data_IF_627058505410
#
_entry.id   IF_627058505410
#
_cell.length_a   1.000
_cell.length_b   1.000
_cell.length_c   1.000
_cell.angle_alpha   90.00
_cell.angle_beta   90.00
_cell.angle_gamma   90.00
#
_symmetry.space_group_name_H-M   'P 1'
#
loop_
_entity.id
_entity.type
_entity.pdbx_description
1 polymer ?
#
# COMPACT_ATOMS: atom_id res chain seq x y z
N UNK A 1 39.68 -18.87 48.17
CA UNK A 1 39.90 -17.60 47.60
C UNK A 1 39.96 -17.70 45.98
N UNK A 2 39.24 -17.13 45.24
CA UNK A 2 39.49 -16.98 44.07
C UNK A 2 38.15 -17.75 42.94
N UNK A 3 37.04 -16.77 43.31
CA UNK A 3 35.67 -17.05 42.60
C UNK A 3 36.31 -16.64 41.07
N UNK A 4 36.38 -17.34 39.80
CA UNK A 4 35.93 -16.97 38.77
C UNK A 4 34.91 -16.98 37.72
N UNK A 5 34.01 -16.30 37.79
CA UNK A 5 32.81 -16.11 36.93
C UNK A 5 33.57 -16.23 35.18
N UNK A 6 32.47 -16.85 34.61
CA UNK A 6 32.68 -16.72 32.91
C UNK A 6 30.77 -17.34 32.87
N UNK A 7 30.33 -15.82 32.50
CA UNK A 7 29.52 -15.56 31.79
C UNK A 7 29.43 -16.06 30.48
N UNK A 8 28.79 -16.86 29.91
CA UNK A 8 28.73 -16.97 28.69
C UNK A 8 26.80 -17.30 28.50
N UNK A 9 27.18 -15.98 28.03
CA UNK A 9 25.21 -15.55 28.14
C UNK A 9 24.83 -16.87 26.49
N UNK A 10 23.26 -17.21 26.89
CA UNK A 10 22.68 -17.89 26.35
C UNK A 10 22.18 -16.89 25.02
N UNK A 11 22.47 -17.54 23.84
CA UNK A 11 22.14 -16.45 22.40
C UNK A 11 20.74 -17.45 22.72
N UNK A 12 19.45 -16.78 23.14
CA UNK A 12 18.24 -17.02 22.57
C UNK A 12 18.27 -16.33 21.37
N UNK A 13 18.38 -17.43 20.36
CA UNK A 13 17.45 -16.94 19.07
C UNK A 13 16.27 -17.20 18.79
N UNK A 14 15.36 -15.54 19.21
CA UNK A 14 13.96 -15.23 18.96
C UNK A 14 13.70 -16.12 17.51
N UNK A 15 13.55 -17.11 17.35
CA UNK A 15 12.41 -17.08 15.82
C UNK A 15 10.99 -16.59 16.57
N UNK A 16 10.91 -16.02 16.04
CA UNK A 16 9.36 -15.35 15.24
C UNK A 16 8.73 -15.96 14.90
N UNK A 17 8.30 -16.85 15.48
CA UNK A 17 6.78 -18.17 14.80
C UNK A 17 5.71 -17.31 14.59
N UNK A 18 5.99 -16.61 13.29
CA UNK A 18 4.46 -16.22 12.95
C UNK A 18 3.58 -16.80 12.98
N UNK A 19 2.49 -17.14 13.86
CA UNK A 19 1.20 -17.88 13.59
C UNK A 19 0.71 -17.81 12.19
N UNK A 20 0.60 -18.94 11.99
CA UNK A 20 -0.16 -18.97 10.41
C UNK A 20 -1.19 -19.14 10.24
N UNK A 21 -1.98 -19.08 11.50
CA UNK A 21 -3.45 -18.53 11.64
C UNK A 21 -3.72 -17.36 11.68
N UNK A 22 -3.21 -16.35 11.06
CA UNK A 22 -3.47 -14.61 10.80
C UNK A 22 -3.50 -14.67 9.56
N UNK A 23 -3.27 -14.96 8.85
CA UNK A 23 -3.41 -15.14 7.20
C UNK A 23 -4.55 -14.99 6.67
N UNK A 24 -5.53 -15.23 7.76
CA UNK A 24 -7.13 -15.54 6.64
C UNK A 24 -8.31 -14.45 7.31
N UNK A 25 -7.95 -13.17 7.87
CA UNK A 25 -8.14 -12.50 8.20
C UNK A 25 -9.01 -11.77 6.34
N UNK A 26 -10.16 -12.07 5.98
CA UNK A 26 -10.51 -11.19 5.17
C UNK A 26 -9.84 -9.84 5.14
N UNK A 27 -9.26 -8.91 4.48
CA UNK A 27 -9.43 -7.83 4.96
C UNK A 27 -10.29 -6.68 4.87
N UNK A 28 -10.94 -6.50 6.27
CA UNK A 28 -11.93 -5.86 5.84
C UNK A 28 -12.16 -4.45 5.57
N UNK A 29 -11.19 -3.58 6.09
CA UNK A 29 -10.70 -2.44 6.28
C UNK A 29 -9.43 -2.02 5.56
N UNK A 30 -9.64 -1.72 4.13
CA UNK A 30 -8.33 -1.36 3.37
C UNK A 30 -7.86 -0.43 3.97
N UNK A 31 -8.35 0.55 4.38
CA UNK A 31 -7.32 1.78 4.81
C UNK A 31 -6.06 1.13 5.93
N UNK A 32 -6.48 0.21 6.46
CA UNK A 32 -5.46 -0.53 7.86
C UNK A 32 -4.46 -1.74 6.79
N UNK A 33 -4.10 -1.03 5.36
CA UNK A 33 -2.90 -1.54 4.78
C UNK A 33 -1.75 -1.16 4.85
N UNK A 34 -0.75 -1.72 5.90
CA UNK A 34 0.14 -1.08 6.09
C UNK A 34 1.31 -1.65 5.11
N UNK A 35 1.65 -1.00 3.98
CA UNK A 35 3.17 -1.32 3.12
C UNK A 35 4.30 -1.11 3.57
N UNK A 36 5.04 -2.05 3.75
CA UNK A 36 6.14 -1.49 3.76
C UNK A 36 6.97 -0.43 2.96
N UNK A 37 7.57 0.64 3.64
CA UNK A 37 8.43 1.60 3.24
C UNK A 37 7.61 2.71 2.40
N UNK A 38 6.32 2.59 2.53
CA UNK A 38 5.11 3.67 2.21
C UNK A 38 3.98 4.19 3.39
N UNK A 39 4.35 5.31 3.42
CA UNK A 39 3.63 5.93 5.29
C UNK A 39 2.48 7.00 4.70
N UNK A 40 1.63 7.26 5.91
CA UNK A 40 0.65 8.37 5.38
C UNK A 40 1.19 9.59 5.20
N UNK A 41 1.24 10.51 4.39
CA UNK A 41 2.04 11.51 4.38
C UNK A 41 1.20 12.69 4.32
N UNK A 42 1.66 14.03 5.59
CA UNK A 42 -0.19 14.79 5.54
C UNK A 42 0.33 16.21 4.32
N UNK A 43 1.48 15.95 3.17
CA UNK A 43 1.93 17.25 2.64
C UNK A 43 0.98 16.97 1.23
N UNK A 44 0.54 18.17 0.94
CA UNK A 44 -0.33 18.41 -0.38
C UNK A 44 -0.17 19.53 -0.73
N UNK A 45 0.84 19.93 -1.67
CA UNK A 45 0.87 20.77 -2.82
C UNK A 45 0.15 20.56 -4.40
N UNK A 46 0.70 21.76 -5.02
CA UNK A 46 -0.18 21.83 -6.42
C UNK A 46 0.43 20.32 -6.93
N UNK A 47 1.49 19.85 -6.92
CA UNK A 47 2.35 18.44 -7.91
C UNK A 47 1.35 17.53 -7.71
N UNK A 48 0.54 17.42 -6.36
CA UNK A 48 -0.48 16.25 -6.38
C UNK A 48 -1.82 16.23 -6.67
N UNK A 49 -1.74 17.16 -7.45
CA UNK A 49 -2.74 17.83 -7.85
C UNK A 49 -3.60 16.80 -9.39
N UNK A 50 -2.42 16.15 -10.09
CA UNK A 50 -2.40 14.91 -10.83
C UNK A 50 -2.83 13.88 -10.35
N UNK A 51 -2.18 13.23 -8.75
CA UNK A 51 -2.52 12.26 -8.32
C UNK A 51 -3.84 12.04 -7.81
N UNK A 52 -4.63 12.85 -7.44
CA UNK A 52 -6.01 13.40 -6.91
C UNK A 52 -6.83 12.62 -8.14
N UNK A 53 -6.86 13.52 -9.63
CA UNK A 53 -7.36 13.47 -10.62
C UNK A 53 -7.49 11.78 -11.13
N UNK A 54 -6.17 11.49 -11.14
CA UNK A 54 -6.00 9.99 -11.45
C UNK A 54 -6.80 8.63 -10.57
N UNK A 55 -7.01 9.59 -9.14
CA UNK A 55 -7.48 8.43 -7.74
C UNK A 55 -9.30 9.18 -7.95
N UNK A 56 -9.05 10.41 -8.36
CA UNK A 56 -10.46 10.69 -8.83
C UNK A 56 -11.98 9.36 -10.02
N UNK A 57 -10.49 8.99 -11.36
CA UNK A 57 -11.08 8.58 -11.80
C UNK A 57 -11.12 7.23 -11.94
N UNK A 58 -10.25 6.95 -11.42
CA UNK A 58 -9.93 5.08 -10.61
C UNK A 58 -11.06 4.98 -9.85
N UNK A 59 -11.60 5.89 -8.94
CA UNK A 59 -13.11 5.76 -8.06
C UNK A 59 -14.21 5.85 -8.61
N UNK A 60 -14.60 6.47 -10.20
CA UNK A 60 -15.51 6.53 -10.81
C UNK A 60 -15.43 5.02 -11.66
N UNK A 61 -14.32 4.81 -12.04
CA UNK A 61 -14.24 3.21 -12.73
C UNK A 61 -14.65 2.16 -11.57
N UNK A 62 -14.06 2.40 -10.62
CA UNK A 62 -14.75 1.58 -9.66
C UNK A 62 -16.01 1.00 -9.65
N UNK A 63 -16.88 2.12 -9.01
CA UNK A 63 -18.55 2.12 -9.32
C UNK A 63 -18.93 1.53 -10.23
N UNK A 64 -18.15 1.93 -12.02
CA UNK A 64 -18.56 1.11 -13.33
C UNK A 64 -18.55 -0.07 -13.10
N UNK A 65 -17.08 -0.42 -13.01
CA UNK A 65 -17.12 -1.79 -12.41
C UNK A 65 -18.11 -2.90 -11.12
N UNK A 66 -18.90 -2.68 -10.84
CA UNK A 66 -19.88 -3.23 -9.67
C UNK A 66 -19.21 -2.48 -8.23
N UNK A 67 -18.14 -2.11 -7.88
CA UNK A 67 -18.06 -1.71 -6.77
C UNK A 67 -19.06 -1.06 -5.91
N UNK A 68 -19.64 -1.93 -4.87
CA UNK A 68 -21.09 -1.36 -4.13
C UNK A 68 -20.84 -0.82 -3.02
N UNK A 69 -19.75 0.01 -2.38
CA UNK A 69 -19.61 0.51 -1.32
C UNK A 69 -18.82 1.83 -2.04
N UNK A 70 -18.79 3.18 -1.09
CA UNK A 70 -18.48 4.57 -1.12
C UNK A 70 -16.94 4.31 -1.58
N UNK A 71 -15.94 5.12 -1.90
CA UNK A 71 -14.76 5.21 -2.29
C UNK A 71 -14.13 5.83 -1.70
N UNK A 72 -13.05 5.36 -0.44
CA UNK A 72 -12.03 6.51 0.16
C UNK A 72 -10.54 6.34 -0.64
N UNK A 73 -9.83 7.37 -0.37
CA UNK A 73 -8.37 7.23 -0.04
C UNK A 73 -7.52 8.15 0.62
N UNK A 74 -6.38 7.60 0.81
CA UNK A 74 -4.95 8.15 1.54
C UNK A 74 -4.23 9.03 0.96
N UNK A 75 -3.59 10.06 1.29
CA UNK A 75 -2.07 10.44 0.67
C UNK A 75 -1.09 9.55 1.34
N UNK A 76 -0.26 9.73 0.63
CA UNK A 76 1.22 8.68 1.25
C UNK A 76 2.42 8.86 0.31
N UNK A 77 3.71 8.31 1.06
CA UNK A 77 4.82 8.67 0.70
C UNK A 77 5.25 7.96 0.85
N UNK A 78 5.98 7.28 -0.60
CA UNK A 78 7.03 5.70 -0.44
C UNK A 78 8.62 6.50 -0.68
N UNK A 79 9.36 5.53 0.50
CA UNK A 79 10.67 5.94 0.37
C UNK A 79 11.11 5.63 -1.22
N UNK A 80 12.12 6.92 -1.28
CA UNK A 80 12.64 7.30 -2.76
C UNK A 80 13.18 5.67 -3.46
N UNK A 81 13.23 4.99 -2.54
CA UNK A 81 14.80 3.67 -3.12
C UNK A 81 13.47 2.29 -3.27
N UNK A 82 11.86 2.67 -3.00
CA UNK A 82 10.94 1.56 -2.55
C UNK A 82 9.95 1.82 -4.05
N UNK A 83 10.31 0.42 -4.93
CA UNK A 83 9.81 -0.10 -6.47
C UNK A 83 8.61 -0.29 -6.17
N UNK A 84 7.77 0.62 -7.19
CA UNK A 84 6.08 -0.35 -7.48
C UNK A 84 6.03 -1.55 -7.17
N UNK A 85 7.20 -2.37 -8.34
CA UNK A 85 7.20 -3.80 -7.98
C UNK A 85 7.15 -4.41 -6.80
N UNK A 86 8.15 -3.82 -5.81
CA UNK A 86 7.85 -4.18 -4.36
C UNK A 86 7.05 -3.86 -3.37
N UNK A 87 6.28 -2.36 -3.48
CA UNK A 87 4.86 -1.86 -3.04
C UNK A 87 3.91 -3.35 -3.67
N UNK A 88 3.95 -3.49 -5.11
CA UNK A 88 2.83 -4.40 -5.10
C UNK A 88 2.82 -6.28 -4.83
N UNK A 89 3.91 -6.07 -4.57
CA UNK A 89 4.13 -7.62 -4.13
C UNK A 89 3.64 -7.62 -2.81
N UNK A 90 3.99 -6.11 -1.93
CA UNK A 90 3.20 -5.86 -0.02
C UNK A 90 2.31 -6.21 -0.42
N UNK A 91 1.79 -5.45 -1.51
CA UNK A 91 -0.23 -5.17 -1.39
C UNK A 91 -0.52 -6.64 -2.05
N UNK A 92 -0.08 -7.86 -2.40
CA UNK A 92 -0.22 -9.44 -3.02
C UNK A 92 -0.44 -9.94 -1.59
N UNK A 93 0.50 -9.57 -0.98
CA UNK A 93 0.73 -10.33 0.36
C UNK A 93 -0.29 -10.22 1.90
N UNK A 94 -0.57 -8.54 1.57
CA UNK A 94 -1.76 -8.19 2.46
C UNK A 94 -2.70 -8.21 2.06
N UNK A 95 -3.03 -8.35 1.21
CA UNK A 95 -4.89 -8.25 0.59
C UNK A 95 -4.94 -9.76 0.28
N UNK A 96 -4.16 -10.78 0.57
CA UNK A 96 -4.29 -12.39 0.01
C UNK A 96 -4.79 -13.26 -0.69
N UNK A 97 -5.49 -13.97 -0.76
CA UNK A 97 -5.87 -14.88 -2.15
C UNK A 97 -7.34 -14.58 -2.36
N UNK A 98 -7.80 -13.97 -2.12
CA UNK A 98 -9.39 -13.70 -2.27
C UNK A 98 -8.82 -12.04 -3.42
N UNK A 99 -7.91 -11.90 -3.56
CA UNK A 99 -7.60 -10.79 -4.39
C UNK A 99 -6.87 -10.91 -5.86
N UNK A 100 -6.87 -10.17 -7.00
CA UNK A 100 -5.89 -10.20 -7.64
C UNK A 100 -5.58 -8.58 -8.43
N UNK A 101 -4.44 -8.71 -8.77
CA UNK A 101 -3.99 -7.86 -9.90
C UNK A 101 -4.99 -7.31 -10.86
N UNK A 102 -5.33 -6.40 -11.17
CA UNK A 102 -6.45 -6.32 -12.17
C UNK A 102 -5.84 -5.31 -13.23
N UNK A 103 -6.44 -5.86 -14.64
CA UNK A 103 -5.88 -5.06 -15.82
C UNK A 103 -6.86 -4.30 -16.23
N UNK A 104 -6.30 -3.49 -17.36
CA UNK A 104 -7.11 -2.87 -18.27
C UNK A 104 -7.11 -1.21 -17.10
N UNK A 105 -6.35 -0.54 -16.14
CA UNK A 105 -5.95 0.66 -15.94
C UNK A 105 -4.82 1.00 -15.75
N UNK A 106 -4.89 2.57 -16.34
CA UNK A 106 -3.84 3.35 -17.35
C UNK A 106 -4.12 4.67 -16.70
N UNK A 107 -3.48 5.60 -16.64
CA UNK A 107 -4.09 6.87 -16.19
C UNK A 107 -3.09 7.77 -17.24
N UNK A 108 -4.19 8.73 -17.46
CA UNK A 108 -4.01 9.31 -18.92
C UNK A 108 -2.60 10.37 -18.76
N UNK A 109 -2.03 10.54 -17.15
CA UNK A 109 -0.96 10.84 -17.84
C UNK A 109 0.58 10.22 -17.53
N UNK A 110 1.13 9.97 -18.54
CA UNK A 110 2.31 8.85 -18.38
C UNK A 110 3.28 8.59 -17.33
N UNK A 111 3.22 10.13 -16.27
CA UNK A 111 4.48 10.19 -15.08
C UNK A 111 4.01 9.32 -13.75
N UNK A 112 2.13 8.88 -13.83
CA UNK A 112 1.32 8.24 -13.17
C UNK A 112 1.81 7.17 -12.82
N UNK A 113 1.86 5.78 -12.41
CA UNK A 113 1.44 4.70 -12.76
C UNK A 113 0.23 4.30 -11.46
N UNK A 114 -0.37 3.41 -12.47
CA UNK A 114 -1.70 3.08 -11.24
C UNK A 114 -1.58 1.38 -11.38
N UNK A 115 -1.37 1.19 -9.75
CA UNK A 115 -1.49 -0.34 -9.28
C UNK A 115 -2.51 -0.89 -9.01
N UNK A 116 -3.51 -1.48 -8.90
CA UNK A 116 -4.76 -1.76 -8.80
C UNK A 116 -5.15 -3.28 -8.55
N UNK A 117 -5.83 -3.09 -7.14
CA UNK A 117 -6.66 -5.18 -6.98
C UNK A 117 -8.07 -5.14 -7.16
N UNK A 118 -8.29 -5.98 -7.31
CA UNK A 118 -10.01 -6.22 -7.63
C UNK A 118 -9.98 -7.70 -6.34
N UNK A 119 -11.52 -7.61 -5.82
CA UNK A 119 -11.69 -9.41 -5.75
C UNK A 119 -12.00 -10.13 -6.84
N UNK A 120 -11.89 -11.36 -6.74
CA UNK A 120 -12.00 -12.51 -7.76
C UNK A 120 -13.42 -12.60 -7.67
N UNK A 121 -14.27 -12.70 -6.80
CA UNK A 121 -15.67 -13.03 -6.27
C UNK A 121 -16.27 -11.36 -6.20
N UNK A 122 -17.63 -11.90 -6.60
CA UNK A 122 -18.53 -10.62 -6.21
C UNK A 122 -18.52 -10.44 -4.57
N UNK A 123 -19.44 -10.00 -3.66
CA UNK A 123 -19.33 -8.47 -4.03
C UNK A 123 -17.69 -7.93 -4.82
N UNK A 124 -17.75 -6.93 -5.76
CA UNK A 124 -16.38 -6.45 -5.96
C UNK A 124 -15.95 -5.31 -5.46
N UNK A 125 -14.63 -5.70 -4.78
CA UNK A 125 -13.78 -4.68 -3.76
C UNK A 125 -12.94 -4.16 -4.88
N UNK A 126 -12.25 -3.00 -4.60
CA UNK A 126 -11.22 -2.48 -5.15
C UNK A 126 -10.13 -1.46 -4.16
N UNK A 127 -8.90 -1.95 -4.54
CA UNK A 127 -7.78 -1.45 -3.35
C UNK A 127 -6.68 -0.88 -4.99
N UNK A 128 -6.37 0.42 -5.31
CA UNK A 128 -5.23 1.02 -5.84
C UNK A 128 -4.49 2.01 -5.16
N UNK A 129 -3.10 2.18 -5.51
CA UNK A 129 -2.43 2.91 -5.52
C UNK A 129 -1.58 3.73 -7.24
N UNK A 130 -2.08 5.20 -7.01
CA UNK A 130 -1.72 5.73 -7.56
C UNK A 130 -0.22 6.63 -7.45
N UNK A 131 0.66 6.29 -8.33
CA UNK A 131 2.41 6.75 -8.17
C UNK A 131 2.71 7.49 -9.26
N UNK A 132 3.65 8.35 -8.16
CA UNK A 132 4.42 9.11 -9.33
C UNK A 132 5.69 8.61 -9.45
N UNK A 133 5.95 8.95 -10.62
CA UNK A 133 7.30 8.15 -11.14
C UNK A 133 8.91 8.51 -10.79
N UNK A 134 8.26 10.57 -10.80
CA UNK A 134 9.49 11.29 -10.19
C UNK A 134 9.92 10.99 -8.79
N UNK A 135 11.18 10.78 -8.04
CA UNK A 135 11.41 11.56 -6.90
C UNK A 135 11.35 12.86 -6.54
N UNK A 136 10.22 12.88 -5.68
CA UNK A 136 10.54 14.79 -4.43
C UNK A 136 11.46 14.67 -3.29
N UNK A 137 11.77 16.22 -3.34
CA UNK A 137 12.27 16.33 -1.98
C UNK A 137 11.19 17.00 -0.71
N UNK A 138 11.05 16.07 0.05
CA UNK A 138 10.60 17.72 1.17
C UNK A 138 11.12 19.09 1.51
N UNK A 139 10.32 19.43 2.53
CA UNK A 139 11.39 20.67 2.97
C UNK A 139 12.39 20.24 3.90
N UNK A 140 11.85 19.21 4.89
CA UNK A 140 13.29 18.87 5.34
C UNK A 140 14.32 18.30 4.87
N UNK A 141 14.59 18.28 3.24
CA UNK A 141 15.56 17.61 2.74
C UNK A 141 15.49 16.17 2.30
N UNK A 142 14.19 15.19 3.00
CA UNK A 142 14.05 13.73 2.57
C UNK A 142 13.47 13.41 1.49
N UNK A 143 13.75 13.06 0.53
CA UNK A 143 13.65 11.98 -1.20
C UNK A 143 12.31 11.17 -0.77
N UNK A 144 11.30 11.59 -1.39
CA UNK A 144 10.10 10.69 -1.45
C UNK A 144 9.50 10.74 -2.56
N UNK A 145 8.46 9.56 -2.75
CA UNK A 145 7.86 9.21 -4.01
C UNK A 145 6.35 9.64 -3.83
N UNK A 146 5.50 10.28 -3.79
CA UNK A 146 4.37 10.54 -3.90
C UNK A 146 3.50 9.78 -4.31
N UNK A 147 2.46 9.37 -3.69
CA UNK A 147 1.52 8.19 -3.65
C UNK A 147 -0.14 8.54 -3.32
N UNK A 148 -0.70 8.28 -3.74
CA UNK A 148 -2.07 8.17 -3.24
C UNK A 148 -2.97 6.87 -3.23
N UNK A 149 -3.52 6.23 -2.15
CA UNK A 149 -4.43 5.51 -2.54
C UNK A 149 -5.68 5.68 -2.75
N UNK A 150 -6.79 4.90 -3.21
CA UNK A 150 -7.67 4.61 -3.64
C UNK A 150 -8.63 3.56 -3.32
N UNK A 151 -9.41 3.33 -2.82
CA UNK A 151 -10.36 1.85 -2.28
C UNK A 151 -11.90 1.72 -1.86
N UNK A 152 -12.16 0.91 -2.21
CA UNK A 152 -13.72 0.65 -1.90
C UNK A 152 -13.74 0.84 -0.22
N UNK A 153 -14.59 1.61 0.45
CA UNK A 153 -14.98 1.26 1.57
C UNK A 153 -15.93 -0.72 1.81
N UNK A 154 -15.93 -1.30 3.11
CA UNK A 154 -16.44 -1.84 3.76
C UNK A 154 -17.74 -1.49 3.76
N UNK A 155 -18.99 -2.17 3.29
CA UNK A 155 -20.35 -2.19 2.87
C UNK A 155 -21.48 -1.55 4.51
#
# INVERSE_FOLDING_TARGET
MKITRRDVTASVAAMIVLPKAALSRTMTDLRLLRIPGVEAFAYRDESTLPLNQATTALADTFKARGAQGGVDGETLAADATTTDEAIAKSVDALLGSDWQRSKGFASANPAIRQMVWETKSAPKRFYAIAAFNAVHTATDGRKYRPLESVFTRER
#
